data_IF_155646092454
#
_entry.id   IF_155646092454
#
_cell.length_a   1.000
_cell.length_b   1.000
_cell.length_c   1.000
_cell.angle_alpha   90.00
_cell.angle_beta   90.00
_cell.angle_gamma   90.00
#
_symmetry.space_group_name_H-M   'P 1'
#
loop_
_entity.id
_entity.type
_entity.pdbx_description
1 polymer ?
#
# COMPACT_ATOMS: atom_id res chain seq x y z
N UNK A 1 -6.80 -8.09 0.68
CA UNK A 1 -7.82 -8.06 -0.29
C UNK A 1 -6.66 -7.64 -1.57
N UNK A 2 -6.48 -8.14 -2.56
CA UNK A 2 -6.22 -7.43 -3.57
C UNK A 2 -7.12 -7.38 -4.69
N UNK A 3 -6.95 -6.02 -5.73
CA UNK A 3 -8.06 -6.19 -6.78
C UNK A 3 -7.64 -6.43 -8.20
N UNK A 4 -8.42 -6.39 -9.31
CA UNK A 4 -7.72 -6.01 -10.65
C UNK A 4 -8.32 -5.07 -10.50
N UNK A 5 -7.74 -4.09 -11.96
CA UNK A 5 -8.83 -3.24 -12.74
C UNK A 5 -9.69 -2.84 -12.68
N UNK A 6 -11.22 -2.47 -12.40
CA UNK A 6 -12.45 -2.45 -13.09
C UNK A 6 -13.08 -1.32 -13.93
N UNK A 7 -12.03 -1.08 -14.82
CA UNK A 7 -12.49 0.24 -15.84
C UNK A 7 -13.80 -0.39 -16.69
N UNK A 8 -14.76 -1.44 -16.33
CA UNK A 8 -16.15 -1.71 -16.50
C UNK A 8 -16.91 -1.07 -15.82
N UNK A 9 -16.69 -0.47 -14.47
CA UNK A 9 -17.58 -0.07 -13.63
C UNK A 9 -17.28 1.26 -13.18
N UNK A 10 -18.12 1.88 -13.06
CA UNK A 10 -17.93 3.72 -13.29
C UNK A 10 -17.27 4.13 -12.04
N UNK A 11 -17.32 3.42 -10.66
CA UNK A 11 -16.33 3.60 -9.62
C UNK A 11 -14.78 2.84 -9.20
N UNK A 12 -14.60 2.22 -10.24
CA UNK A 12 -13.74 1.07 -10.09
C UNK A 12 -13.50 -0.07 -9.29
N UNK A 13 -14.60 -0.07 -9.05
CA UNK A 13 -15.13 -1.30 -7.89
C UNK A 13 -14.68 -0.59 -6.25
N UNK A 14 -14.82 0.38 -5.96
CA UNK A 14 -14.31 0.83 -4.90
C UNK A 14 -16.02 0.61 -4.03
N UNK A 15 -16.74 0.64 -4.38
CA UNK A 15 -17.88 0.67 -3.82
C UNK A 15 -18.01 -1.67 -3.13
N UNK A 16 -17.81 -2.03 -4.23
CA UNK A 16 -17.40 -3.15 -3.95
C UNK A 16 -15.89 -3.68 -2.74
N UNK A 17 -15.30 -3.27 -3.15
CA UNK A 17 -13.84 -3.13 -2.01
C UNK A 17 -14.74 -2.54 -0.67
N UNK A 18 -15.23 -1.50 -0.83
CA UNK A 18 -15.52 -1.23 0.69
C UNK A 18 -16.63 -1.90 1.52
N UNK A 19 -17.45 -2.32 0.71
CA UNK A 19 -18.75 -3.72 1.14
C UNK A 19 -17.86 -4.65 1.24
N UNK A 20 -16.64 -5.45 0.69
CA UNK A 20 -16.21 -6.28 1.24
C UNK A 20 -15.53 -6.40 2.27
N UNK A 21 -14.89 -5.34 2.65
CA UNK A 21 -13.70 -5.41 3.70
C UNK A 21 -15.26 -4.73 5.19
N UNK A 22 -16.14 -4.10 4.78
CA UNK A 22 -17.12 -4.28 5.73
C UNK A 22 -17.30 -5.47 6.26
N UNK A 23 -18.04 -5.98 5.05
CA UNK A 23 -18.31 -7.56 5.52
C UNK A 23 -17.15 -8.36 6.21
N UNK A 24 -16.26 -8.39 5.94
CA UNK A 24 -15.22 -9.33 6.78
C UNK A 24 -15.15 -8.58 8.29
N UNK A 25 -15.06 -7.44 8.41
CA UNK A 25 -15.27 -6.81 9.81
C UNK A 25 -16.42 -7.17 10.53
N UNK A 26 -17.76 -7.20 10.52
CA UNK A 26 -18.34 -7.64 10.61
C UNK A 26 -19.10 -8.98 11.53
N UNK A 27 -18.33 -9.57 10.61
CA UNK A 27 -17.85 -11.69 11.20
C UNK A 27 -16.49 -11.74 11.54
N UNK A 28 -15.83 -10.62 11.34
CA UNK A 28 -14.55 -11.10 12.50
C UNK A 28 -13.99 -9.55 12.66
N UNK A 29 -14.11 -9.14 13.53
CA UNK A 29 -13.72 -7.66 13.87
C UNK A 29 -12.27 -7.42 14.59
N UNK A 30 -11.79 -8.85 15.07
CA UNK A 30 -10.52 -9.25 15.05
C UNK A 30 -8.81 -9.67 14.13
N UNK A 31 -9.75 -9.64 12.64
CA UNK A 31 -9.00 -10.11 10.83
C UNK A 31 -8.47 -8.28 10.88
N UNK A 32 -6.92 -8.62 10.79
CA UNK A 32 -6.71 -7.11 9.79
C UNK A 32 -6.87 -7.23 8.49
N UNK A 33 -7.46 -6.46 7.88
CA UNK A 33 -7.38 -6.67 6.44
C UNK A 33 -6.17 -5.09 5.81
N UNK A 34 -5.56 -5.75 4.71
CA UNK A 34 -4.94 -4.99 4.56
C UNK A 34 -5.67 -4.97 2.49
N UNK A 35 -5.69 -3.61 1.92
CA UNK A 35 -6.32 -3.92 0.80
C UNK A 35 -5.34 -2.77 -0.34
N UNK A 36 -4.90 -3.75 -1.48
CA UNK A 36 -4.27 -3.46 -2.19
C UNK A 36 -5.25 -2.90 -2.86
N UNK A 37 -4.90 -1.88 -3.83
CA UNK A 37 -6.22 -0.81 -4.80
C UNK A 37 -5.35 -0.30 -5.75
N UNK A 38 -6.18 -0.27 -6.80
CA UNK A 38 -5.72 0.55 -8.16
C UNK A 38 -6.04 2.27 -7.58
N UNK A 39 -5.51 2.93 -8.71
CA UNK A 39 -5.66 4.24 -8.72
C UNK A 39 -7.06 5.18 -9.06
N UNK A 40 -7.82 4.33 -9.23
CA UNK A 40 -9.32 4.50 -9.77
C UNK A 40 -9.17 5.80 -10.61
N UNK A 41 -8.44 5.70 -11.98
CA UNK A 41 -8.55 6.90 -12.87
C UNK A 41 -8.04 8.30 -12.27
N UNK A 42 -7.79 8.35 -11.05
CA UNK A 42 -7.57 9.22 -10.04
C UNK A 42 -8.68 10.12 -9.77
N UNK A 43 -9.65 9.42 -9.26
CA UNK A 43 -10.79 9.58 -8.30
C UNK A 43 -10.81 9.35 -7.02
N UNK A 44 -10.20 10.79 -6.29
CA UNK A 44 -10.25 10.33 -4.89
C UNK A 44 -11.40 10.34 -3.87
N UNK A 45 -12.69 10.26 -4.75
CA UNK A 45 -13.78 9.88 -3.90
C UNK A 45 -13.82 8.72 -4.03
N UNK A 46 -13.41 7.79 -5.10
CA UNK A 46 -13.53 6.26 -4.67
C UNK A 46 -12.12 5.84 -3.35
N UNK A 47 -11.20 6.29 -3.51
CA UNK A 47 -10.47 6.09 -2.60
C UNK A 47 -11.04 6.52 -1.20
N UNK A 48 -11.76 7.71 -0.95
CA UNK A 48 -11.97 7.90 0.44
C UNK A 48 -13.38 6.87 0.77
N UNK A 49 -14.27 6.87 -0.60
CA UNK A 49 -15.47 5.76 0.28
C UNK A 49 -14.65 4.31 0.71
N UNK A 50 -13.42 4.21 0.13
CA UNK A 50 -13.10 2.68 0.41
C UNK A 50 -12.16 2.81 1.89
N UNK A 51 -12.14 3.98 2.30
CA UNK A 51 -11.40 4.02 3.92
C UNK A 51 -12.16 4.74 4.36
N UNK A 52 -13.53 5.25 4.17
CA UNK A 52 -14.68 5.64 5.46
C UNK A 52 -15.81 4.91 5.53
N UNK A 53 -15.86 3.96 4.29
CA UNK A 53 -16.76 2.91 4.31
C UNK A 53 -16.28 1.51 4.98
N UNK A 54 -15.40 1.19 4.46
CA UNK A 54 -14.53 -0.09 4.33
C UNK A 54 -14.07 -0.26 5.48
N UNK A 55 -13.32 0.73 5.52
CA UNK A 55 -12.17 1.17 7.04
C UNK A 55 -11.48 -0.06 7.01
N UNK A 56 -10.62 -0.64 6.12
CA UNK A 56 -9.64 -1.34 6.25
C UNK A 56 -8.31 -0.47 6.87
N UNK A 57 -7.82 -1.59 7.92
CA UNK A 57 -6.37 -1.67 8.47
C UNK A 57 -5.61 -1.09 8.25
N UNK A 58 -5.02 -1.54 6.64
CA UNK A 58 -3.93 -0.80 5.69
C UNK A 58 -4.69 -0.46 4.82
N UNK A 59 -4.60 0.16 3.95
CA UNK A 59 -4.29 1.22 2.67
C UNK A 59 -3.49 1.04 1.98
N UNK A 60 -3.31 0.40 0.88
CA UNK A 60 -2.15 -0.02 -0.05
C UNK A 60 -2.26 0.33 -1.52
N UNK A 61 -1.49 1.20 -1.93
CA UNK A 61 -1.26 1.24 -3.92
C UNK A 61 0.01 1.25 -3.92
N UNK A 62 0.66 0.80 -4.73
CA UNK A 62 1.93 0.49 -5.36
C UNK A 62 1.90 1.46 -5.97
N UNK A 63 3.43 1.90 -6.42
CA UNK A 63 4.04 2.74 -6.92
C UNK A 63 4.65 2.28 -8.01
N UNK A 64 5.43 1.42 -7.70
CA UNK A 64 5.83 0.22 -8.32
C UNK A 64 7.58 0.63 -8.40
N UNK A 65 7.77 1.95 -9.14
CA UNK A 65 9.18 1.97 -9.66
C UNK A 65 9.54 3.58 -9.13
N UNK A 66 10.39 3.75 -9.69
CA UNK A 66 10.71 5.41 -9.37
C UNK A 66 10.44 6.19 -10.49
N UNK A 67 10.00 7.22 -10.40
CA UNK A 67 9.86 9.12 -11.20
C UNK A 67 9.99 8.79 -12.44
N UNK A 68 11.65 8.57 -13.00
CA UNK A 68 12.13 8.50 -14.26
C UNK A 68 11.42 6.76 -15.11
N UNK A 69 11.07 6.06 -14.41
CA UNK A 69 10.94 4.93 -15.15
C UNK A 69 9.11 4.68 -15.15
N UNK A 70 8.44 5.53 -14.86
CA UNK A 70 7.24 5.06 -15.20
C UNK A 70 6.22 4.83 -16.28
N UNK A 71 7.20 5.47 -17.22
CA UNK A 71 6.67 5.14 -18.38
C UNK A 71 7.61 4.40 -19.14
N UNK A 72 8.28 3.84 -18.50
CA UNK A 72 8.57 2.21 -19.38
C UNK A 72 8.15 1.61 -18.94
N UNK A 73 7.78 1.17 -17.72
CA UNK A 73 7.50 0.20 -16.73
C UNK A 73 6.36 0.04 -16.62
N UNK A 74 5.69 0.91 -16.82
CA UNK A 74 3.93 0.91 -16.27
C UNK A 74 3.11 1.49 -17.26
N UNK A 75 1.61 1.12 -17.03
CA UNK A 75 0.82 0.97 -18.39
C UNK A 75 0.62 2.97 -18.36
N UNK A 76 0.25 3.20 -19.58
CA UNK A 76 0.19 5.06 -19.59
C UNK A 76 -0.36 5.69 -19.07
N UNK A 77 -1.37 5.10 -19.05
CA UNK A 77 -2.45 5.22 -17.72
C UNK A 77 -2.39 6.11 -16.41
N UNK A 78 -1.33 5.13 -15.94
CA UNK A 78 -0.24 5.25 -14.67
C UNK A 78 0.46 6.03 -14.55
N UNK A 79 0.99 7.12 -13.44
CA UNK A 79 2.31 8.03 -13.05
C UNK A 79 2.30 7.77 -11.44
N UNK A 80 3.81 8.61 -11.48
CA UNK A 80 3.81 8.56 -10.29
C UNK A 80 3.29 9.80 -9.47
N UNK A 81 2.72 10.47 -9.72
CA UNK A 81 1.71 11.63 -9.43
C UNK A 81 0.22 11.53 -8.44
N UNK A 82 -0.30 10.41 -9.56
CA UNK A 82 -1.33 9.92 -9.21
C UNK A 82 -1.48 8.91 -8.45
N UNK A 83 -0.20 7.81 -8.24
CA UNK A 83 0.45 6.87 -6.78
C UNK A 83 0.11 7.45 -5.94
N UNK A 84 1.11 8.74 -5.68
CA UNK A 84 1.07 9.42 -4.45
C UNK A 84 -0.23 10.15 -4.26
N UNK A 85 -0.83 10.90 -5.12
CA UNK A 85 -2.32 11.40 -4.69
C UNK A 85 -3.25 10.48 -4.40
N UNK A 86 -3.28 9.35 -4.67
CA UNK A 86 -3.90 8.30 -4.18
C UNK A 86 -3.57 8.14 -2.56
N UNK A 87 -2.41 7.88 -2.21
CA UNK A 87 -2.09 7.84 -0.89
C UNK A 87 -2.30 8.81 0.47
N UNK A 88 -2.16 9.82 -0.81
CA UNK A 88 -2.38 10.92 -0.14
C UNK A 88 -3.86 11.14 0.24
N UNK A 89 -4.36 11.16 -0.33
CA UNK A 89 -6.37 10.62 -0.43
C UNK A 89 -6.80 9.80 0.49
N UNK A 90 -6.40 8.89 0.87
CA UNK A 90 -6.54 7.62 2.11
C UNK A 90 -5.50 8.38 3.47
N UNK A 91 -4.80 8.86 3.19
CA UNK A 91 -4.46 9.46 4.41
C UNK A 91 -5.81 10.61 5.00
N UNK A 92 -5.87 11.89 3.73
CA UNK A 92 -6.90 12.87 4.46
C UNK A 92 -8.03 11.89 4.82
N UNK A 93 -8.98 10.69 3.95
CA UNK A 93 -9.99 9.98 4.38
C UNK A 93 -9.94 9.36 5.58
N UNK A 94 -8.37 9.17 6.30
CA UNK A 94 -8.89 8.50 7.56
C UNK A 94 -7.66 7.42 8.13
N UNK A 95 -7.77 7.14 6.41
CA UNK A 95 -6.62 5.57 6.65
C UNK A 95 -5.71 5.44 8.03
N UNK A 96 -5.69 4.67 8.64
CA UNK A 96 -4.92 4.55 9.43
C UNK A 96 -3.21 4.24 9.17
N UNK A 97 -3.17 3.26 8.46
CA UNK A 97 -2.09 2.92 8.03
C UNK A 97 -1.48 3.06 6.41
N UNK A 98 -0.84 3.57 5.95
CA UNK A 98 -0.66 3.93 4.44
C UNK A 98 0.03 2.80 3.83
N UNK A 99 0.15 1.98 2.90
CA UNK A 99 1.21 1.59 2.39
C UNK A 99 1.63 1.38 1.24
N UNK A 100 3.04 1.21 0.63
CA UNK A 100 3.28 1.17 -1.02
C UNK A 100 4.87 0.30 -1.25
N UNK A 101 5.03 0.03 -2.72
CA UNK A 101 5.90 -1.00 -2.69
C UNK A 101 6.53 -0.15 -3.76
N UNK A 102 8.06 -0.71 -3.84
CA UNK A 102 8.76 0.23 -4.70
C UNK A 102 9.98 -0.76 -5.39
N UNK A 103 9.79 -1.58 -6.83
CA UNK A 103 10.71 -1.94 -7.47
C UNK A 103 12.13 -1.79 -7.61
N UNK A 104 13.18 -2.46 -7.35
CA UNK A 104 14.64 -1.79 -7.98
C UNK A 104 14.98 -2.79 -9.16
N UNK A 105 16.35 -2.40 -9.52
CA UNK A 105 16.65 -3.37 -10.77
C UNK A 105 16.38 -3.22 -12.23
N UNK A 106 15.13 -2.36 -12.50
CA UNK A 106 14.62 -1.57 -13.08
C UNK A 106 15.46 -0.59 -14.32
N UNK A 107 16.86 -0.01 -13.87
CA UNK A 107 17.31 0.67 -14.57
C UNK A 107 17.16 1.87 -13.76
N UNK A 108 17.09 2.61 -12.39
CA UNK A 108 17.02 3.24 -11.71
C UNK A 108 18.82 3.54 -11.04
N UNK A 109 18.70 4.96 -10.89
CA UNK A 109 20.09 5.29 -10.13
C UNK A 109 19.61 4.93 -8.68
N UNK A 110 20.67 4.92 -7.29
CA UNK A 110 20.61 4.31 -6.34
C UNK A 110 19.83 5.72 -5.54
N UNK A 111 20.32 7.31 -5.93
CA UNK A 111 20.24 7.93 -5.66
C UNK A 111 18.66 8.34 -6.04
N UNK A 112 18.20 7.80 -6.97
CA UNK A 112 16.26 8.09 -7.43
C UNK A 112 15.85 7.07 -6.97
N UNK A 113 16.29 6.57 -5.75
CA UNK A 113 15.60 5.56 -5.13
C UNK A 113 15.50 6.50 -3.73
N UNK A 114 16.18 6.73 -2.96
CA UNK A 114 16.35 7.42 -1.68
C UNK A 114 15.35 9.22 -2.05
N UNK A 115 15.30 9.48 -3.69
CA UNK A 115 14.71 10.87 -3.76
C UNK A 115 13.21 10.34 -3.76
N UNK A 116 12.61 9.03 -4.41
CA UNK A 116 11.62 8.50 -4.24
C UNK A 116 10.83 8.26 -2.65
N UNK A 117 11.62 7.37 -2.05
CA UNK A 117 11.52 7.76 -0.63
C UNK A 117 10.95 8.87 0.32
N UNK A 118 12.57 9.78 -0.39
CA UNK A 118 12.13 10.97 0.72
C UNK A 118 10.57 11.90 0.30
N UNK A 119 10.26 11.85 -1.24
CA UNK A 119 8.93 11.86 -1.82
C UNK A 119 7.51 11.44 -0.77
N UNK A 120 7.78 9.98 -0.56
CA UNK A 120 6.90 8.98 -0.21
C UNK A 120 6.46 9.29 1.23
N UNK A 121 7.66 9.32 1.99
CA UNK A 121 7.74 10.14 3.19
C UNK A 121 6.85 11.60 3.39
N UNK A 122 7.56 12.34 2.39
CA UNK A 122 6.91 13.68 2.28
C UNK A 122 4.78 13.62 2.34
N UNK A 123 4.58 12.55 1.54
CA UNK A 123 3.01 12.42 1.36
C UNK A 123 2.50 11.47 2.33
N UNK A 124 3.23 11.30 3.72
CA UNK A 124 2.44 10.55 5.22
C UNK A 124 2.21 8.86 4.78
N UNK A 125 3.51 8.42 3.66
CA UNK A 125 3.90 6.82 3.41
C UNK A 125 3.93 6.35 4.94
N UNK A 126 3.12 5.59 5.58
CA UNK A 126 4.03 4.51 6.70
C UNK A 126 5.06 3.60 6.71
N UNK A 127 3.96 2.58 5.48
CA UNK A 127 4.98 1.47 5.28
C UNK A 127 5.44 1.32 4.14
N UNK A 128 6.77 1.12 3.69
CA UNK A 128 7.48 0.41 2.55
C UNK A 128 7.69 -0.36 2.11
N UNK A 129 7.58 -1.11 1.34
CA UNK A 129 8.34 -2.19 0.68
C UNK A 129 9.57 -1.90 -0.57
N UNK A 130 10.50 -2.83 -0.47
CA UNK A 130 11.52 -2.69 -1.64
C UNK A 130 12.02 -3.93 -1.66
N UNK A 131 11.77 -4.60 -3.18
CA UNK A 131 12.06 -5.77 -3.43
C UNK A 131 12.77 -5.64 -5.38
N UNK A 132 13.29 -6.61 -4.76
CA UNK A 132 14.10 -6.76 -6.67
C UNK A 132 12.96 -7.30 -8.03
N UNK A 133 12.96 -6.08 -8.60
CA UNK A 133 12.27 -6.78 -10.16
C UNK A 133 12.51 -8.39 -10.35
N UNK A 134 12.11 -9.03 -10.99
CA UNK A 134 12.45 -10.02 -11.20
C UNK A 134 11.13 -10.34 -12.57
N UNK A 135 11.24 -10.37 -13.79
CA UNK A 135 11.14 -10.46 -15.06
C UNK A 135 9.85 -11.71 -15.30
N UNK A 136 8.46 -11.32 -15.31
CA UNK A 136 7.71 -12.63 -15.21
C UNK A 136 7.58 -13.18 -16.57
N UNK A 137 7.92 -12.67 -17.69
CA UNK A 137 7.96 -13.34 -18.78
C UNK A 137 9.01 -12.95 -19.61
N UNK A 138 9.29 -13.28 -20.72
CA UNK A 138 10.22 -12.35 -21.97
C UNK A 138 9.42 -11.31 -22.59
N UNK A 139 7.94 -11.59 -22.25
CA UNK A 139 7.03 -9.66 -23.04
C UNK A 139 7.34 -8.70 -22.27
N UNK A 140 7.77 -8.98 -20.92
CA UNK A 140 8.14 -8.38 -20.20
C UNK A 140 9.81 -6.95 -20.03
N UNK A 141 9.72 -6.17 -19.80
CA UNK A 141 11.40 -5.45 -19.27
C UNK A 141 12.14 -6.47 -19.20
N UNK A 142 13.23 -5.90 -19.85
CA UNK A 142 14.38 -6.89 -18.90
C UNK A 142 15.22 -6.53 -17.45
N UNK A 143 15.18 -7.33 -16.41
CA UNK A 143 16.24 -6.87 -15.39
C UNK A 143 17.13 -5.98 -15.60
N UNK A 144 17.22 -5.35 -15.40
CA UNK A 144 18.58 -4.34 -15.66
C UNK A 144 19.80 -4.38 -14.78
N UNK A 145 19.76 -4.71 -13.33
CA UNK A 145 20.70 -5.41 -11.98
C UNK A 145 19.66 -5.85 -11.50
N UNK A 146 21.26 -7.12 -11.03
CA UNK A 146 20.59 -7.55 -9.69
C UNK A 146 20.88 -6.98 -8.22
N UNK A 147 20.13 -5.92 -7.75
CA UNK A 147 20.63 -5.51 -6.34
C UNK A 147 21.79 -6.19 -5.66
N UNK A 148 22.47 -5.70 -4.43
CA UNK A 148 23.24 -5.98 -3.77
C UNK A 148 22.43 -5.88 -2.52
N UNK A 149 22.58 -7.40 -1.47
CA UNK A 149 21.78 -6.97 -0.49
C UNK A 149 22.06 -5.88 0.45
N UNK A 150 23.75 -5.56 0.45
CA UNK A 150 23.92 -4.19 1.15
C UNK A 150 23.48 -3.57 1.26
N UNK A 151 22.85 -2.64 -0.07
CA UNK A 151 22.39 -1.75 -1.21
C UNK A 151 20.79 -1.91 -0.73
N UNK A 152 20.11 -2.69 -0.28
CA UNK A 152 18.55 -3.48 0.01
C UNK A 152 19.21 -2.77 2.04
N UNK A 153 19.90 -3.24 2.48
CA UNK A 153 19.77 -2.60 3.73
C UNK A 153 20.38 -0.97 4.36
N UNK A 154 20.94 -0.53 2.88
CA UNK A 154 20.75 0.63 3.02
C UNK A 154 19.74 1.37 2.14
N UNK A 155 19.03 0.73 1.78
CA UNK A 155 17.74 1.74 2.00
C UNK A 155 17.03 1.27 2.82
N UNK A 156 17.05 0.09 3.87
CA UNK A 156 16.29 -0.02 5.04
C UNK A 156 16.36 0.92 6.07
N UNK A 157 17.51 1.34 6.12
CA UNK A 157 18.30 2.29 7.09
C UNK A 157 18.22 3.48 6.89
N UNK A 158 18.05 4.17 5.61
CA UNK A 158 17.86 5.36 5.42
C UNK A 158 16.43 5.62 5.16
N UNK A 159 15.40 4.60 4.94
CA UNK A 159 13.72 4.72 5.25
C UNK A 159 13.20 4.60 6.96
N UNK A 160 14.18 4.33 7.67
CA UNK A 160 13.78 4.14 8.89
C UNK A 160 14.74 5.77 9.56
N UNK A 161 15.35 6.34 9.10
CA UNK A 161 16.00 7.48 9.41
C UNK A 161 14.99 8.74 8.57
N UNK A 162 14.39 7.86 7.25
CA UNK A 162 13.61 9.45 7.27
C UNK A 162 11.86 9.68 8.02
N UNK A 163 11.79 8.22 8.97
CA UNK A 163 10.92 8.68 9.54
C UNK A 163 9.85 7.45 9.05
N UNK A 164 9.96 6.72 7.98
CA UNK A 164 8.67 4.99 7.70
C UNK A 164 8.77 4.81 9.42
N UNK A 165 7.04 4.19 9.46
CA UNK A 165 6.90 2.95 10.58
C UNK A 165 7.81 1.92 10.38
N UNK A 166 7.28 1.62 8.92
CA UNK A 166 8.43 0.18 8.80
C UNK A 166 8.85 0.31 7.86
N UNK A 167 9.81 -0.24 7.20
CA UNK A 167 10.45 -0.68 5.59
C UNK A 167 10.97 -2.33 5.82
N UNK A 168 10.67 -2.51 5.04
CA UNK A 168 11.17 -4.07 4.36
C UNK A 168 11.82 -4.09 3.23
N UNK A 169 13.01 -4.41 2.88
CA UNK A 169 14.09 -4.30 1.62
C UNK A 169 14.62 -5.28 1.57
N UNK A 170 14.68 -5.96 0.84
CA UNK A 170 15.54 -7.02 0.48
C UNK A 170 15.19 -7.85 -1.32
N UNK A 171 15.97 -8.76 -1.60
CA UNK A 171 15.98 -9.10 -3.11
C UNK A 171 14.68 -10.05 -3.34
N UNK A 172 14.47 -10.84 -1.98
CA UNK A 172 12.98 -11.74 -2.03
C UNK A 172 11.64 -10.85 -1.15
N UNK A 173 11.68 -9.63 -0.88
CA UNK A 173 10.48 -8.99 -0.51
C UNK A 173 9.55 -8.51 -1.58
N UNK A 174 8.30 -8.38 -1.03
CA UNK A 174 7.28 -8.62 -2.12
C UNK A 174 6.09 -7.53 -0.86
N UNK A 175 5.22 -6.85 -2.05
CA UNK A 175 4.30 -5.85 -1.20
C UNK A 175 3.37 -6.74 -0.48
N UNK A 176 3.38 -8.02 -0.40
CA UNK A 176 2.81 -9.05 0.83
C UNK A 176 3.74 -9.64 1.98
N UNK A 177 4.75 -9.02 2.10
CA UNK A 177 5.33 -9.85 2.82
C UNK A 177 5.24 -10.07 4.17
N UNK A 178 5.72 -11.16 4.63
CA UNK A 178 5.28 -11.65 6.19
C UNK A 178 5.91 -10.64 7.31
N UNK A 179 6.95 -9.85 7.34
CA UNK A 179 7.21 -9.26 8.30
C UNK A 179 6.49 -7.79 9.05
N UNK A 180 6.07 -7.68 7.43
CA UNK A 180 4.98 -6.02 7.92
C UNK A 180 4.25 -6.52 8.45
N UNK A 181 3.65 -8.02 8.51
CA UNK A 181 2.42 -8.51 9.47
C UNK A 181 2.99 -8.46 10.91
N UNK A 182 3.93 -9.00 11.48
CA UNK A 182 4.07 -8.79 12.89
C UNK A 182 4.31 -7.72 13.48
N UNK A 183 4.89 -6.41 12.38
CA UNK A 183 5.22 -4.95 12.83
C UNK A 183 3.38 -4.23 13.00
N UNK A 184 3.08 -4.54 11.52
CA UNK A 184 1.20 -3.72 11.78
C UNK A 184 0.61 -4.68 12.69
N UNK A 185 0.50 -6.09 13.25
CA UNK A 185 -0.10 -6.45 14.20
C UNK A 185 -0.19 -5.92 15.47
N UNK A 186 0.94 -4.93 15.67
CA UNK A 186 1.70 -4.85 16.99
C UNK A 186 1.01 -2.78 16.57
N UNK A 187 1.38 -2.46 15.49
CA UNK A 187 0.77 -0.55 15.76
C UNK A 187 -0.92 -1.00 15.75
N UNK A 188 -1.35 -1.54 15.15
CA UNK A 188 -2.68 -1.79 15.27
C UNK A 188 -3.36 -2.13 16.31
N UNK A 189 -2.73 -3.06 16.72
CA UNK A 189 -3.37 -3.29 17.88
C UNK A 189 -3.11 -2.01 19.29
N UNK A 190 -2.32 -1.33 19.03
CA UNK A 190 -1.75 -0.21 19.87
C UNK A 190 -2.89 1.19 19.14
N UNK A 191 -3.38 1.34 18.17
CA UNK A 191 -4.26 2.10 17.60
C UNK A 191 -5.93 1.23 17.74
N UNK A 192 -6.18 -0.06 17.47
CA UNK A 192 -7.35 -0.49 17.83
C UNK A 192 -7.78 -0.57 19.33
N UNK A 193 -7.18 -0.02 19.91
CA UNK A 193 -7.24 0.69 21.58
C UNK A 193 -8.38 1.95 21.54
N UNK A 194 -7.49 2.75 21.03
CA UNK A 194 -8.31 3.97 20.44
C UNK A 194 -9.21 4.16 19.53
N UNK A 195 -10.00 3.12 18.88
CA UNK A 195 -10.63 2.67 17.49
C UNK A 195 -12.21 2.58 18.21
N UNK A 196 -11.54 1.06 18.99
CA UNK A 196 -12.95 0.81 19.85
C UNK A 196 -13.49 1.75 20.83
N UNK A 197 -12.54 3.17 21.33
CA UNK A 197 -13.28 4.09 22.39
C UNK A 197 -14.28 4.95 21.33
N UNK A 198 -13.57 5.19 19.70
CA UNK A 198 -14.45 6.35 18.88
C UNK A 198 -15.75 5.64 18.62
N UNK A 199 -16.30 4.33 18.33
CA UNK A 199 -16.90 3.73 17.68
C UNK A 199 -18.22 2.86 19.14
N UNK A 200 -18.01 3.03 19.97
CA UNK A 200 -19.05 3.05 21.43
C UNK A 200 -19.07 1.21 21.04
N UNK A 201 -19.18 0.37 21.57
CA UNK A 201 -20.12 -0.97 22.07
C UNK A 201 -20.99 -1.49 21.20
N UNK A 202 -20.92 -1.62 19.53
CA UNK A 202 -22.57 -1.70 18.82
C UNK A 202 -22.40 -3.29 19.60
N UNK A 203 -23.81 -3.46 19.89
CA UNK A 203 -24.26 -4.42 20.75
C UNK A 203 -24.15 -5.82 19.70
N UNK A 204 -23.36 -7.01 20.51
CA UNK A 204 -23.67 -8.34 19.96
C UNK A 204 -25.10 -8.89 19.17
N UNK A 205 -24.68 -8.90 18.41
CA UNK A 205 -26.05 -9.84 17.91
C UNK A 205 -26.70 -11.16 18.01
N UNK A 206 -26.95 -11.27 19.08
CA UNK A 206 -27.44 -12.85 19.71
C UNK A 206 -27.84 -13.27 17.98
N UNK A 207 -26.63 -14.58 18.32
CA UNK A 207 -27.55 -15.73 17.57
C UNK A 207 -28.91 -16.61 17.97
N UNK A 208 -30.09 -16.01 17.29
CA UNK A 208 -30.86 -16.90 17.98
C UNK A 208 -31.21 -18.14 17.63
N UNK A 209 -30.76 -19.24 18.26
CA UNK A 209 -31.11 -20.77 18.10
C UNK A 209 -31.80 -21.54 17.09
#
# INVERSE_FOLDING_TARGET
LTMVDRDDLPDGGAAHVAETVGQIHRHNPDLLVETLVGDFAGHTSDVSMIVREGQPDVFAHNVEVVPSLQRKMRDARCSWDRSVETLIAAREAGAAVTKTSLMVGCGEQTDEVFEAMAALRKADVNVLTIGQYLRPTPKHAEVQRYVEPAEFDRFQEAGVAMGFEYVASGPLVRSSYRAAEAFLKGVLRGQRVRYSDRYGKKKRLEVVS
#
